data_IF_796324398889
#
_entry.id   IF_796324398889
#
_cell.length_a   1.000
_cell.length_b   1.000
_cell.length_c   1.000
_cell.angle_alpha   90.00
_cell.angle_beta   90.00
_cell.angle_gamma   90.00
#
_symmetry.space_group_name_H-M   'P 1'
#
loop_
_entity.id
_entity.type
_entity.pdbx_description
1 polymer ?
#
# COMPACT_ATOMS: atom_id res chain seq x y z
N UNK A 1 39.71 -37.63 22.70
CA UNK A 1 39.21 -36.34 21.80
C UNK A 1 37.75 -36.40 22.50
N UNK A 2 36.93 -35.57 23.12
CA UNK A 2 36.22 -35.37 23.53
C UNK A 2 34.66 -34.84 22.36
N UNK A 3 34.04 -35.70 22.24
CA UNK A 3 32.57 -34.80 20.92
C UNK A 3 32.05 -34.33 22.21
N UNK A 4 31.72 -32.54 21.41
CA UNK A 4 31.15 -32.07 22.62
C UNK A 4 29.76 -31.97 21.36
N UNK A 5 28.94 -32.75 21.73
CA UNK A 5 27.64 -32.72 20.75
C UNK A 5 26.71 -31.50 21.50
N UNK A 6 26.37 -30.40 20.23
CA UNK A 6 25.77 -29.21 20.79
C UNK A 6 24.38 -29.93 20.53
N UNK A 7 23.58 -29.78 21.32
CA UNK A 7 21.85 -30.18 21.52
C UNK A 7 21.16 -28.30 21.06
N UNK A 8 20.89 -28.66 20.00
CA UNK A 8 20.54 -27.19 19.27
C UNK A 8 18.57 -27.85 19.59
N UNK A 9 18.16 -28.32 20.31
CA UNK A 9 16.61 -28.86 20.37
C UNK A 9 15.93 -27.40 21.20
N UNK A 10 16.65 -26.56 21.47
CA UNK A 10 16.44 -25.45 22.40
C UNK A 10 16.47 -24.18 21.19
N UNK A 11 16.93 -24.54 20.40
CA UNK A 11 16.87 -23.02 19.75
C UNK A 11 15.87 -23.37 17.84
N UNK A 12 14.89 -24.38 18.13
CA UNK A 12 13.41 -24.12 17.51
C UNK A 12 13.18 -22.55 17.19
N UNK A 13 13.02 -22.64 16.11
CA UNK A 13 13.14 -21.16 15.34
C UNK A 13 11.92 -21.03 14.98
N UNK A 14 10.68 -21.57 15.44
CA UNK A 14 9.43 -21.75 14.84
C UNK A 14 8.96 -20.68 16.03
N UNK A 15 9.48 -20.55 17.39
CA UNK A 15 9.17 -20.29 18.60
C UNK A 15 9.22 -18.56 19.10
N UNK A 16 10.27 -18.36 18.38
CA UNK A 16 11.01 -17.10 18.69
C UNK A 16 9.90 -16.14 18.84
N UNK A 17 8.82 -16.16 17.74
CA UNK A 17 8.13 -14.90 17.42
C UNK A 17 6.78 -15.03 18.25
N UNK A 18 6.43 -16.02 18.98
CA UNK A 18 5.29 -16.89 19.24
C UNK A 18 4.38 -16.02 20.35
N UNK A 19 5.11 -15.09 21.04
CA UNK A 19 4.77 -14.06 21.78
C UNK A 19 4.79 -12.70 21.66
N UNK A 20 5.69 -12.68 20.70
CA UNK A 20 5.67 -10.85 20.70
C UNK A 20 4.16 -10.38 20.24
N UNK A 21 3.79 -9.38 20.69
CA UNK A 21 2.79 -8.29 20.37
C UNK A 21 1.95 -8.72 19.11
N UNK A 22 1.26 -8.81 18.14
CA UNK A 22 0.87 -8.75 17.23
C UNK A 22 0.46 -7.80 17.20
N UNK A 23 1.61 -6.74 16.60
CA UNK A 23 0.77 -5.62 16.67
C UNK A 23 0.43 -5.02 15.09
N UNK A 24 -0.56 -4.87 15.56
CA UNK A 24 -1.82 -5.23 14.46
C UNK A 24 -1.56 -3.76 13.93
N UNK A 25 -0.75 -3.42 12.47
CA UNK A 25 -0.42 -2.42 11.77
C UNK A 25 -2.16 -1.88 11.82
N UNK A 26 -2.12 -0.56 11.86
CA UNK A 26 -3.30 0.09 12.31
C UNK A 26 -3.57 0.45 10.51
N UNK A 27 -2.92 0.49 9.50
CA UNK A 27 -3.11 0.91 8.39
C UNK A 27 -1.62 0.11 7.37
N UNK A 28 -2.07 -1.42 7.31
CA UNK A 28 -1.40 -2.07 6.86
C UNK A 28 -0.71 -2.01 5.22
N UNK A 29 0.36 -2.46 4.47
CA UNK A 29 0.69 -2.14 3.17
C UNK A 29 -0.16 -3.02 2.05
N UNK A 30 -0.59 -2.40 1.28
CA UNK A 30 -1.64 -3.40 0.55
C UNK A 30 -1.24 -3.81 -0.73
N UNK A 31 -1.10 -4.83 -1.51
CA UNK A 31 -1.11 -5.47 -2.32
C UNK A 31 -2.03 -4.94 -2.99
N UNK A 32 -1.86 -4.20 -4.84
CA UNK A 32 -2.81 -4.19 -5.30
C UNK A 32 -2.78 -4.91 -6.90
N UNK A 33 -3.45 -6.25 -7.13
CA UNK A 33 -3.64 -7.23 -8.37
C UNK A 33 -3.60 -6.29 -9.62
N UNK A 34 -4.28 -5.53 -9.86
CA UNK A 34 -4.84 -4.51 -10.78
C UNK A 34 -5.70 -3.28 -10.62
N UNK A 35 -5.40 -2.46 -11.54
CA UNK A 35 -5.55 -1.25 -11.54
C UNK A 35 -7.54 -0.96 -11.15
N UNK A 36 -8.36 -1.88 -11.14
CA UNK A 36 -9.19 -2.06 -10.30
C UNK A 36 -9.83 -2.08 -9.17
N UNK A 37 -8.73 -2.95 -8.63
CA UNK A 37 -8.05 -2.49 -7.04
C UNK A 37 -7.96 -1.58 -6.24
N UNK A 38 -6.89 -1.06 -6.95
CA UNK A 38 -6.30 0.34 -6.97
C UNK A 38 -7.81 1.46 -6.98
N UNK A 39 -8.11 1.19 -8.22
CA UNK A 39 -10.01 1.95 -8.01
C UNK A 39 -10.27 2.01 -6.91
N UNK A 40 -10.74 0.86 -6.47
CA UNK A 40 -11.72 0.47 -5.34
C UNK A 40 -11.11 0.91 -4.26
N UNK A 41 -10.15 0.65 -3.76
CA UNK A 41 -9.22 1.44 -2.29
C UNK A 41 -9.60 3.01 -2.66
N UNK A 42 -8.77 3.47 -3.49
CA UNK A 42 -9.46 4.93 -3.82
C UNK A 42 -10.57 5.49 -3.36
N UNK A 43 -11.34 4.87 -3.72
CA UNK A 43 -12.81 5.69 -3.41
C UNK A 43 -13.61 4.85 -2.11
N UNK A 44 -13.15 3.81 -1.82
CA UNK A 44 -13.39 3.86 -0.44
C UNK A 44 -12.77 4.74 0.65
N UNK A 45 -11.68 5.05 0.36
CA UNK A 45 -10.67 5.92 1.43
C UNK A 45 -11.55 7.23 0.90
N UNK A 46 -11.56 7.93 -0.07
CA UNK A 46 -12.24 9.06 -0.26
C UNK A 46 -13.57 9.21 0.47
N UNK A 47 -14.52 7.98 -0.04
CA UNK A 47 -15.97 8.34 0.85
C UNK A 47 -15.65 7.92 2.30
N UNK A 48 -14.47 7.54 3.10
CA UNK A 48 -14.28 7.38 4.75
C UNK A 48 -13.92 9.04 4.90
N UNK A 49 -13.36 9.98 4.22
CA UNK A 49 -12.19 10.84 3.99
C UNK A 49 -13.61 12.39 4.11
N UNK A 50 -14.60 11.39 3.41
CA UNK A 50 -15.93 12.70 2.65
C UNK A 50 -14.86 13.91 1.60
N UNK A 51 -13.92 12.70 0.44
CA UNK A 51 -13.50 13.80 -0.02
C UNK A 51 -14.21 13.56 -1.85
N UNK A 52 -14.38 14.37 -2.70
CA UNK A 52 -14.08 14.18 -3.78
C UNK A 52 -13.69 14.50 -4.88
N UNK A 53 -13.28 14.05 -6.34
CA UNK A 53 -11.53 13.60 -6.72
C UNK A 53 -11.52 15.41 -7.37
N UNK A 54 -11.88 16.19 -6.42
CA UNK A 54 -11.61 17.99 -7.09
C UNK A 54 -10.82 18.37 -5.59
N UNK A 55 -11.47 17.52 -4.54
CA UNK A 55 -10.84 18.31 -3.37
C UNK A 55 -9.49 17.39 -3.23
N UNK A 56 -9.22 15.89 -3.72
CA UNK A 56 -8.31 14.84 -3.59
C UNK A 56 -7.68 15.50 -4.61
N UNK A 57 -7.50 16.39 -5.57
CA UNK A 57 -6.32 16.77 -7.15
C UNK A 57 -5.73 17.82 -6.16
N UNK A 58 -7.20 19.07 -5.18
CA UNK A 58 -6.31 20.15 -4.70
C UNK A 58 -5.58 20.04 -3.76
N UNK A 59 -6.09 18.93 -2.45
CA UNK A 59 -5.25 18.63 -1.63
C UNK A 59 -3.53 17.79 -1.66
N UNK A 60 -3.86 17.41 -2.78
CA UNK A 60 -2.94 16.47 -2.99
C UNK A 60 -1.64 17.15 -4.44
N UNK A 61 -2.64 18.11 -4.54
CA UNK A 61 -1.58 19.17 -5.55
C UNK A 61 -1.14 18.75 -7.27
N UNK A 62 -1.93 17.83 -7.56
CA UNK A 62 -2.14 17.19 -8.89
C UNK A 62 -3.37 17.66 -9.59
N UNK A 63 -3.19 17.88 -11.08
CA UNK A 63 -3.89 17.98 -11.82
C UNK A 63 -5.55 17.15 -11.34
N UNK A 64 -6.64 17.88 -11.54
CA UNK A 64 -7.92 17.32 -11.57
C UNK A 64 -8.06 16.24 -12.77
N UNK A 65 -7.48 16.54 -13.98
CA UNK A 65 -7.74 14.53 -14.55
C UNK A 65 -6.88 13.79 -14.38
N UNK A 66 -5.54 13.90 -13.52
CA UNK A 66 -5.25 12.71 -13.02
C UNK A 66 -5.95 12.32 -12.07
N UNK A 67 -6.55 13.15 -11.02
CA UNK A 67 -7.12 12.77 -9.90
C UNK A 67 -8.31 12.01 -10.30
N UNK A 68 -9.49 12.02 -11.45
CA UNK A 68 -10.12 12.00 -12.28
C UNK A 68 -10.19 11.01 -12.98
N UNK A 69 -9.17 10.51 -13.42
CA UNK A 69 -8.26 8.86 -13.83
C UNK A 69 -8.20 8.17 -12.71
N UNK A 70 -7.66 8.84 -12.27
CA UNK A 70 -7.68 7.49 -11.01
C UNK A 70 -8.88 7.45 -10.48
N UNK A 71 -9.59 8.17 -10.29
CA UNK A 71 -10.98 7.38 -9.76
C UNK A 71 -11.50 6.93 -10.55
N UNK A 72 -12.12 6.97 -11.95
CA UNK A 72 -12.46 6.43 -13.05
C UNK A 72 -11.69 5.00 -13.41
N UNK A 73 -10.61 4.71 -13.56
CA UNK A 73 -9.70 3.56 -13.98
C UNK A 73 -8.68 3.25 -13.06
N UNK A 74 -8.24 3.71 -11.93
CA UNK A 74 -7.38 3.08 -10.92
C UNK A 74 -6.10 3.07 -11.44
N UNK A 75 -5.93 4.14 -12.64
CA UNK A 75 -4.42 3.99 -12.92
C UNK A 75 -4.24 5.96 -13.46
N UNK A 76 -3.24 6.46 -13.16
CA UNK A 76 -2.56 7.53 -13.43
C UNK A 76 -1.28 7.88 -13.37
N UNK A 77 -0.34 8.72 -13.60
CA UNK A 77 0.76 8.96 -13.58
C UNK A 77 1.46 8.39 -12.39
N UNK A 78 2.62 7.53 -12.62
CA UNK A 78 3.27 7.00 -11.04
C UNK A 78 3.86 8.13 -9.69
N UNK A 79 4.02 9.49 -10.70
CA UNK A 79 4.16 10.45 -9.60
C UNK A 79 2.98 11.64 -8.85
N UNK A 80 1.71 11.12 -9.57
CA UNK A 80 0.76 11.97 -8.73
C UNK A 80 0.45 10.97 -8.13
N UNK A 81 -0.31 9.36 -8.16
CA UNK A 81 -0.90 8.03 -7.53
C UNK A 81 0.16 8.46 -6.55
N UNK A 82 1.24 8.29 -6.20
CA UNK A 82 1.73 8.47 -4.70
C UNK A 82 1.39 9.79 -3.96
N UNK A 83 1.38 10.71 -4.16
CA UNK A 83 0.90 12.12 -3.84
C UNK A 83 -0.52 12.05 -3.18
N UNK A 84 -1.85 11.43 -4.06
CA UNK A 84 -3.04 10.93 -3.82
C UNK A 84 -2.92 10.09 -3.40
N UNK A 85 -2.45 8.76 -2.95
CA UNK A 85 -1.53 7.76 -1.92
C UNK A 85 -1.61 8.36 -0.45
N UNK A 86 -0.81 8.73 -0.55
CA UNK A 86 0.28 9.58 0.79
C UNK A 86 -1.57 10.46 2.04
N UNK A 87 -1.85 11.47 0.81
CA UNK A 87 -3.03 12.18 1.42
C UNK A 87 -4.31 10.95 1.68
N UNK A 88 -4.43 9.92 1.26
CA UNK A 88 -5.38 9.26 1.25
C UNK A 88 -5.31 8.28 2.48
N UNK A 89 -4.13 7.72 2.72
CA UNK A 89 -3.24 7.22 3.50
C UNK A 89 -3.06 5.55 3.39
N UNK A 90 -3.30 5.89 1.98
CA UNK A 90 -3.03 4.39 1.26
C UNK A 90 -1.31 3.78 0.82
N UNK A 91 -0.89 2.99 2.17
CA UNK A 91 0.33 2.38 1.92
C UNK A 91 0.40 1.51 0.91
N UNK A 92 1.41 0.83 -0.18
CA UNK A 92 1.36 -0.08 -1.22
C UNK A 92 2.63 -0.12 -1.61
N UNK A 93 3.26 -1.43 -1.25
CA UNK A 93 5.04 -2.05 -1.67
C UNK A 93 5.57 -1.92 -2.96
N UNK A 94 3.69 -2.03 -3.82
CA UNK A 94 4.10 -2.45 -5.41
C UNK A 94 2.74 -1.64 -6.11
N UNK A 95 2.55 -1.57 -6.78
CA UNK A 95 2.12 -0.64 -8.35
C UNK A 95 1.44 -1.81 -9.30
N UNK A 96 0.33 -2.10 -9.77
CA UNK A 96 -0.32 -2.71 -10.70
C UNK A 96 0.92 -2.31 -11.81
N UNK A 97 0.93 -3.71 -12.69
CA UNK A 97 1.88 -3.46 -13.72
C UNK A 97 1.86 -2.88 -14.93
N UNK A 98 0.40 -2.36 -15.06
CA UNK A 98 -0.26 -1.54 -15.36
C UNK A 98 0.30 -0.01 -15.27
N UNK A 99 0.91 0.53 -14.56
CA UNK A 99 1.79 1.69 -13.85
C UNK A 99 3.32 1.88 -14.93
N UNK A 100 3.60 0.46 -15.20
CA UNK A 100 4.73 0.69 -15.94
C UNK A 100 4.51 1.26 -17.08
N UNK A 101 5.55 2.12 -17.48
CA UNK A 101 5.98 3.81 -18.22
C UNK A 101 5.44 5.06 -18.22
N UNK A 102 4.08 4.75 -16.79
CA UNK A 102 3.23 6.31 -16.75
C UNK A 102 4.46 7.23 -15.71
N UNK A 103 5.22 7.62 -16.43
CA UNK A 103 6.61 8.44 -15.62
C UNK A 103 5.71 10.00 -15.80
N UNK A 104 5.25 10.40 -16.32
CA UNK A 104 5.18 11.60 -16.25
C UNK A 104 3.76 12.21 -15.69
#
# INVERSE_FOLDING_TARGET
MAHVTLDLSKYDALTAYKGLPDEKEENPARFFPDTSSVRRCVRERMSVMGLDAAELARRAGVPLSSAEELVETGLTSIRYVYRMFDLLHIRTETLPSAYAGRLL
#
